data_IF_274122463356
#
_entry.id   IF_274122463356
#
_cell.length_a   1.000
_cell.length_b   1.000
_cell.length_c   1.000
_cell.angle_alpha   90.00
_cell.angle_beta   90.00
_cell.angle_gamma   90.00
#
_symmetry.space_group_name_H-M   'P 1'
#
loop_
_entity.id
_entity.type
_entity.pdbx_description
1 polymer ?
#
# COMPACT_ATOMS: atom_id res chain seq x y z
N UNK A 1 -0.39 21.55 12.08
CA UNK A 1 0.05 20.50 11.26
C UNK A 1 0.75 19.49 12.00
N UNK A 2 0.22 18.07 11.76
CA UNK A 2 1.09 17.23 12.56
C UNK A 2 2.58 17.19 12.21
N UNK A 3 3.52 17.54 12.75
CA UNK A 3 4.59 17.07 12.33
C UNK A 3 4.92 16.19 11.98
N UNK A 4 6.08 15.59 11.39
CA UNK A 4 6.29 13.95 11.94
C UNK A 4 7.72 13.53 12.46
N UNK A 5 7.14 12.78 13.96
CA UNK A 5 8.53 12.48 14.21
C UNK A 5 9.84 12.64 13.51
N UNK A 6 11.04 12.66 14.37
CA UNK A 6 11.99 13.01 13.79
C UNK A 6 12.41 12.17 13.39
N UNK A 7 13.90 11.49 12.65
CA UNK A 7 14.42 10.72 12.40
C UNK A 7 15.12 10.04 13.27
N UNK A 8 15.55 8.31 13.96
CA UNK A 8 16.31 7.75 14.60
C UNK A 8 15.43 7.72 16.15
N UNK A 9 14.06 8.58 16.10
CA UNK A 9 13.49 8.30 17.51
C UNK A 9 12.25 7.06 17.71
N UNK A 10 12.18 6.97 18.67
CA UNK A 10 11.17 5.67 19.13
C UNK A 10 9.82 5.82 18.43
N UNK A 11 9.43 7.57 18.43
CA UNK A 11 7.90 7.45 18.19
C UNK A 11 7.76 7.51 16.37
N UNK A 12 8.90 7.53 15.80
CA UNK A 12 9.17 8.06 14.29
C UNK A 12 8.74 6.74 13.76
N UNK A 13 10.03 5.05 14.77
CA UNK A 13 9.42 4.30 14.66
C UNK A 13 8.12 3.59 14.86
N UNK A 14 7.52 3.95 15.60
CA UNK A 14 6.42 3.44 16.11
C UNK A 14 5.32 3.59 14.92
N UNK A 15 5.32 5.21 13.93
CA UNK A 15 4.44 5.18 13.44
C UNK A 15 4.95 5.03 11.67
N UNK A 16 5.74 4.64 11.78
CA UNK A 16 6.53 4.22 10.53
C UNK A 16 5.80 2.74 10.52
N UNK A 17 6.17 1.84 11.68
CA UNK A 17 5.60 0.22 11.51
C UNK A 17 3.84 0.68 11.34
N UNK A 18 3.39 1.69 11.92
CA UNK A 18 1.80 1.70 12.06
C UNK A 18 1.41 2.27 10.07
N UNK A 19 1.73 2.74 9.44
CA UNK A 19 1.69 2.92 8.16
C UNK A 19 1.80 1.34 7.56
N UNK A 20 3.56 1.23 7.54
CA UNK A 20 3.65 -0.39 7.65
C UNK A 20 2.53 -1.33 7.43
N UNK A 21 1.62 -1.29 8.99
CA UNK A 21 0.52 -2.56 8.94
C UNK A 21 -0.74 -1.61 8.28
N UNK A 22 -0.85 -0.70 7.93
CA UNK A 22 -2.15 -0.21 7.40
C UNK A 22 -1.89 -0.72 5.84
N UNK A 23 -0.70 -0.22 5.32
CA UNK A 23 -0.24 -0.84 3.82
C UNK A 23 -0.51 -2.43 3.74
N UNK A 24 0.17 -2.99 4.34
CA UNK A 24 0.01 -4.49 4.77
C UNK A 24 -1.57 -4.75 4.56
N UNK A 25 -2.24 -4.36 5.31
CA UNK A 25 -3.87 -4.76 5.19
C UNK A 25 -4.51 -4.17 3.57
N UNK A 26 -4.44 -3.58 3.27
CA UNK A 26 -4.30 -3.30 2.06
C UNK A 26 -3.98 -3.75 0.90
N UNK A 27 -2.76 -4.31 0.91
CA UNK A 27 -2.06 -5.56 -0.49
C UNK A 27 -3.25 -6.94 0.19
N UNK A 28 -3.39 -7.33 1.42
CA UNK A 28 -4.38 -8.37 1.34
C UNK A 28 -5.82 -8.12 0.99
N UNK A 29 -6.39 -6.98 1.04
CA UNK A 29 -7.55 -6.50 0.33
C UNK A 29 -7.21 -6.79 -1.25
N UNK A 30 -6.31 -6.90 -1.78
CA UNK A 30 -5.80 -7.11 -2.97
C UNK A 30 -5.05 -7.68 -3.43
N UNK A 31 -4.93 -8.87 -2.88
CA UNK A 31 -4.21 -10.58 -2.98
C UNK A 31 -2.65 -9.93 -3.38
N UNK A 32 -2.16 -9.17 -2.52
CA UNK A 32 -0.67 -8.76 -3.01
C UNK A 32 0.41 -9.40 -1.92
N UNK A 33 -0.24 -10.26 -0.97
CA UNK A 33 0.59 -10.04 -0.07
C UNK A 33 1.95 -11.26 0.53
N UNK A 34 1.93 -12.53 -0.65
CA UNK A 34 2.65 -12.75 -0.66
C UNK A 34 3.84 -12.66 -1.50
N UNK A 35 3.46 -12.07 -2.85
CA UNK A 35 4.08 -11.52 -3.76
C UNK A 35 5.24 -9.84 -3.41
N UNK A 36 4.62 -9.35 -1.96
CA UNK A 36 5.69 -8.28 -1.07
C UNK A 36 5.54 -8.54 0.17
N UNK A 37 5.97 -10.30 0.47
CA UNK A 37 6.33 -9.93 1.74
C UNK A 37 7.56 -10.26 2.55
N UNK A 38 8.80 -10.24 1.30
CA UNK A 38 9.98 -9.81 1.34
C UNK A 38 10.19 -8.53 1.65
N UNK A 39 9.32 -7.51 0.40
CA UNK A 39 9.66 -5.93 0.45
C UNK A 39 9.32 -5.49 2.26
N UNK A 40 7.71 -6.17 2.81
CA UNK A 40 7.52 -5.57 3.85
C UNK A 40 8.76 -5.79 5.14
N UNK A 41 9.42 -7.25 4.77
CA UNK A 41 10.75 -7.56 6.49
C UNK A 41 11.79 -6.71 5.82
N UNK A 42 11.91 -6.00 4.44
CA UNK A 42 13.02 -5.22 4.22
C UNK A 42 12.98 -3.82 4.74
N UNK A 43 11.71 -3.05 4.69
CA UNK A 43 10.75 -1.84 4.65
C UNK A 43 11.26 -1.91 6.60
N UNK A 44 10.33 -3.05 7.09
CA UNK A 44 10.43 -2.83 8.61
C UNK A 44 11.97 -2.84 9.36
N UNK A 45 12.64 -3.13 8.33
CA UNK A 45 14.56 -3.18 9.35
C UNK A 45 14.98 -1.63 9.34
N UNK A 46 14.17 -0.72 8.48
CA UNK A 46 14.13 1.12 7.71
C UNK A 46 13.46 1.41 8.28
N UNK A 47 12.76 0.80 9.19
CA UNK A 47 11.81 1.64 10.02
C UNK A 47 12.39 2.68 10.59
N UNK A 48 12.17 3.94 11.38
CA UNK A 48 12.66 5.24 12.07
C UNK A 48 13.87 6.05 11.17
N UNK A 49 14.71 5.41 10.26
CA UNK A 49 15.29 6.31 8.84
C UNK A 49 14.97 7.02 7.86
N UNK A 50 15.78 7.54 7.08
CA UNK A 50 15.31 8.16 6.20
C UNK A 50 15.72 7.56 5.13
N UNK A 51 15.82 6.86 5.30
CA UNK A 51 15.80 5.58 3.39
C UNK A 51 14.26 4.86 3.53
N UNK A 52 13.76 4.39 4.73
CA UNK A 52 12.61 4.09 4.60
C UNK A 52 11.05 4.65 3.79
N UNK A 53 11.39 6.19 4.29
CA UNK A 53 10.29 7.26 3.74
C UNK A 53 10.74 6.85 1.75
N UNK A 54 12.10 7.05 1.90
CA UNK A 54 12.29 6.58 0.19
C UNK A 54 11.67 5.36 -0.28
N UNK A 55 11.47 4.34 -0.23
CA UNK A 55 11.56 2.94 -0.19
C UNK A 55 9.84 2.70 -0.29
N UNK A 56 9.30 3.41 0.86
CA UNK A 56 7.79 3.24 1.10
C UNK A 56 7.30 4.03 -0.06
N UNK A 57 7.22 5.44 0.05
CA UNK A 57 6.71 6.28 -1.09
C UNK A 57 6.63 5.36 -2.57
N UNK A 58 7.89 4.66 -3.01
CA UNK A 58 7.62 3.43 -4.06
C UNK A 58 6.99 2.17 -4.06
N UNK A 59 6.64 1.81 -2.61
CA UNK A 59 5.73 0.83 -2.78
C UNK A 59 4.22 1.32 -2.38
N UNK A 60 3.66 2.24 -1.85
CA UNK A 60 2.76 3.47 -1.38
C UNK A 60 1.91 3.54 -3.23
N UNK A 61 3.08 4.09 -4.26
CA UNK A 61 3.16 4.32 -5.83
C UNK A 61 1.92 2.99 -6.51
N UNK A 62 3.33 2.04 -6.05
CA UNK A 62 2.80 0.54 -6.45
C UNK A 62 1.70 0.15 -6.34
N UNK A 63 1.11 0.09 -5.04
CA UNK A 63 -0.23 -0.39 -4.62
C UNK A 63 -0.67 0.68 -5.37
N UNK A 64 -1.25 1.67 -5.05
CA UNK A 64 -2.02 2.30 -5.75
C UNK A 64 -2.38 2.47 -7.18
N UNK A 65 -0.85 2.40 -8.22
CA UNK A 65 -1.48 2.01 -9.73
C UNK A 65 -2.29 0.25 -9.42
N UNK A 66 -1.80 -0.19 -8.68
CA UNK A 66 -2.57 -1.75 -9.32
C UNK A 66 -4.11 -1.48 -8.42
N UNK A 67 -4.15 -0.71 -7.39
CA UNK A 67 -6.03 -0.43 -6.68
C UNK A 67 -6.88 -0.07 -7.81
N UNK A 68 -6.01 1.15 -8.56
CA UNK A 68 -6.42 2.16 -9.57
C UNK A 68 -6.75 1.30 -11.21
N UNK A 69 -6.09 0.09 -11.41
CA UNK A 69 -6.22 -0.91 -12.31
C UNK A 69 -7.19 -1.67 -12.19
N UNK A 70 -7.30 -2.18 -11.04
CA UNK A 70 -8.43 -3.07 -9.82
C UNK A 70 -10.10 -2.15 -10.10
N UNK A 71 -10.21 -1.18 -10.00
CA UNK A 71 -11.19 -0.26 -10.20
C UNK A 71 -11.29 -0.24 -11.79
N UNK A 72 -10.65 0.18 -12.46
CA UNK A 72 -11.20 -0.11 -13.95
C UNK A 72 -12.03 -1.42 -14.51
N UNK A 73 -11.19 -2.42 -13.81
CA UNK A 73 -11.67 -3.72 -14.51
C UNK A 73 -13.20 -3.84 -14.12
N UNK A 74 -13.78 -3.83 -12.69
CA UNK A 74 -14.68 -3.99 -11.76
C UNK A 74 -15.52 -2.69 -12.93
N UNK A 75 -15.41 -1.94 -13.15
CA UNK A 75 -16.45 -0.46 -13.98
C UNK A 75 -16.65 -1.28 -15.39
N UNK A 76 -15.64 -1.98 -16.27
CA UNK A 76 -15.54 -2.38 -17.19
C UNK A 76 -16.48 -3.62 -17.20
N UNK A 77 -16.57 -4.65 -16.16
CA UNK A 77 -17.82 -5.79 -15.93
C UNK A 77 -18.93 -5.50 -15.61
N UNK A 78 -19.22 -4.38 -14.48
CA UNK A 78 -20.47 -4.16 -14.31
C UNK A 78 -21.23 -3.49 -15.14
N UNK A 79 -20.24 -2.84 -16.88
CA UNK A 79 -20.54 -2.06 -17.49
C UNK A 79 -21.11 -3.30 -18.78
N UNK A 80 -20.50 -4.64 -18.86
CA UNK A 80 -20.48 -5.15 -19.93
C UNK A 80 -22.08 -6.10 -19.16
N UNK A 81 -22.16 -6.58 -18.17
CA UNK A 81 -23.37 -7.41 -17.59
C UNK A 81 -24.36 -6.80 -17.52
N UNK A 82 -24.22 -5.08 -16.86
CA UNK A 82 -25.47 -4.28 -17.47
C UNK A 82 -26.40 -5.23 -19.12
N UNK A 83 -25.32 -4.44 -20.22
CA UNK A 83 -26.04 -4.57 -21.45
C UNK A 83 -26.18 -6.23 -21.99
N UNK A 84 -25.60 -7.30 -21.76
CA UNK A 84 -26.00 -8.68 -21.80
C UNK A 84 -27.34 -9.10 -21.01
N UNK A 85 -28.43 -8.15 -20.10
CA UNK A 85 -29.43 -8.72 -19.38
C UNK A 85 -30.16 -7.56 -20.19
N UNK A 86 -30.22 -7.03 -20.59
CA UNK A 86 -30.66 -6.17 -22.25
C UNK A 86 -31.60 -6.88 -23.18
N UNK A 87 -30.69 -7.69 -23.53
CA UNK A 87 -30.99 -8.55 -25.18
C UNK A 87 -32.14 -9.95 -24.72
#
# INVERSE_FOLDING_TARGET
>A
MLIPPDFYTQERVDSDLDILRLYYTLCDELNLTEDLKETFLRLSKLVGKPVFLKEFVLLAKFINNKRSKKKVEYEEEQSSDFYNKTC
#
